data_IF_190966275020
#
_entry.id   IF_190966275020
#
_cell.length_a   1.000
_cell.length_b   1.000
_cell.length_c   1.000
_cell.angle_alpha   90.00
_cell.angle_beta   90.00
_cell.angle_gamma   90.00
#
_symmetry.space_group_name_H-M   'P 1'
#
loop_
_entity.id
_entity.type
_entity.pdbx_description
1 polymer ?
#
# COMPACT_ATOMS: atom_id res chain seq x y z
N UNK A 1 26.15 2.19 -18.08
CA UNK A 1 24.94 1.08 -17.65
C UNK A 1 24.75 1.19 -15.77
N UNK A 2 26.42 0.38 -14.96
CA UNK A 2 26.03 0.59 -13.27
C UNK A 2 25.19 1.05 -12.47
N UNK A 3 25.49 2.52 -12.89
CA UNK A 3 24.77 3.35 -12.22
C UNK A 3 23.17 3.70 -12.11
N UNK A 4 22.43 3.27 -13.44
CA UNK A 4 21.38 2.92 -13.93
C UNK A 4 20.16 2.02 -13.20
N UNK A 5 21.44 1.03 -12.83
CA UNK A 5 20.73 0.08 -12.53
C UNK A 5 20.43 0.38 -10.51
N UNK A 6 20.84 1.53 -10.23
CA UNK A 6 20.71 1.60 -8.54
C UNK A 6 20.50 3.13 -8.55
N UNK A 7 19.97 3.56 -9.40
CA UNK A 7 19.35 5.01 -9.89
C UNK A 7 17.99 4.76 -9.22
N UNK A 8 17.23 5.58 -8.14
CA UNK A 8 16.19 5.56 -7.85
C UNK A 8 15.60 6.59 -7.65
N UNK A 9 14.10 7.14 -7.92
CA UNK A 9 13.86 8.47 -7.66
C UNK A 9 12.59 8.38 -6.77
N UNK A 10 12.20 9.35 -6.41
CA UNK A 10 11.24 9.76 -5.37
C UNK A 10 10.64 11.48 -5.79
N UNK A 11 9.49 11.74 -5.78
CA UNK A 11 8.52 12.56 -6.22
C UNK A 11 8.55 13.61 -5.03
N UNK A 12 9.14 15.01 -4.75
CA UNK A 12 9.22 15.85 -3.66
C UNK A 12 8.23 16.85 -3.99
N UNK A 13 7.63 17.67 -3.19
CA UNK A 13 6.11 19.00 -3.34
C UNK A 13 6.89 19.56 -4.04
N UNK A 14 6.39 20.15 -5.06
CA UNK A 14 6.81 21.70 -5.67
C UNK A 14 5.40 22.56 -4.77
N UNK A 15 6.22 23.72 -4.36
CA UNK A 15 5.31 24.91 -3.67
C UNK A 15 5.05 26.11 -4.98
N UNK A 16 5.84 25.78 -6.00
CA UNK A 16 5.83 26.73 -7.09
C UNK A 16 4.93 26.10 -8.38
N UNK A 17 3.25 26.87 -8.10
CA UNK A 17 2.16 26.90 -8.88
C UNK A 17 2.36 26.70 -10.28
N UNK A 18 3.38 27.78 -10.90
CA UNK A 18 4.03 28.21 -11.98
C UNK A 18 5.12 26.79 -12.80
N UNK A 19 5.51 26.60 -12.23
CA UNK A 19 6.58 25.20 -12.50
C UNK A 19 6.12 23.81 -13.08
N UNK A 20 6.33 24.08 -14.31
CA UNK A 20 6.76 22.78 -14.94
C UNK A 20 6.61 21.70 -14.10
N UNK A 21 7.62 21.46 -12.91
CA UNK A 21 7.01 20.29 -11.88
C UNK A 21 6.44 20.31 -10.94
N UNK A 22 5.51 21.53 -11.07
CA UNK A 22 3.82 21.29 -10.17
C UNK A 22 3.03 20.27 -10.56
N UNK A 23 2.32 19.39 -9.36
CA UNK A 23 2.78 20.06 -8.05
C UNK A 23 3.68 18.91 -7.57
N UNK A 24 4.91 18.43 -8.04
CA UNK A 24 6.46 17.61 -7.36
C UNK A 24 6.82 17.64 -8.48
N UNK A 25 8.23 17.80 -7.64
CA UNK A 25 9.39 16.94 -8.55
C UNK A 25 10.14 16.05 -8.69
N UNK A 26 10.59 15.45 -9.50
CA UNK A 26 11.07 14.01 -9.77
C UNK A 26 12.60 14.39 -9.01
N UNK A 27 13.28 13.56 -8.13
CA UNK A 27 14.30 13.67 -7.48
C UNK A 27 15.35 12.61 -8.11
N UNK A 28 16.37 12.40 -8.51
CA UNK A 28 17.00 11.10 -8.65
C UNK A 28 18.08 11.11 -7.61
N UNK A 29 18.35 9.61 -6.62
CA UNK A 29 19.22 9.48 -5.89
C UNK A 29 20.01 8.17 -6.54
N UNK A 30 20.85 7.89 -5.29
CA UNK A 30 22.12 6.66 -5.54
C UNK A 30 21.19 5.37 -4.20
N UNK A 31 20.49 4.41 -4.95
CA UNK A 31 19.94 3.40 -3.68
C UNK A 31 20.97 1.96 -4.03
N UNK A 32 22.07 2.17 -4.33
CA UNK A 32 22.57 1.27 -4.41
C UNK A 32 23.09 0.10 -2.81
N UNK A 33 22.84 1.03 -1.99
CA UNK A 33 22.89 0.31 -0.79
C UNK A 33 21.59 -0.54 -0.62
N UNK A 34 20.55 -0.67 -0.91
CA UNK A 34 19.65 -1.69 -1.13
C UNK A 34 19.72 -2.41 -2.30
N UNK A 35 19.52 -1.73 -3.35
CA UNK A 35 19.53 -2.57 -4.69
C UNK A 35 20.74 -3.59 -4.84
N UNK A 36 21.83 -3.83 -4.59
CA UNK A 36 23.25 -4.73 -4.46
C UNK A 36 22.22 -5.99 -4.04
N UNK A 37 21.82 -5.73 -2.47
CA UNK A 37 21.50 -6.89 -2.09
C UNK A 37 19.91 -7.71 -3.39
N UNK A 38 20.26 -9.05 -2.30
CA UNK A 38 18.71 -9.83 -3.09
C UNK A 38 17.61 -9.51 -2.62
N UNK A 39 17.61 -8.50 -1.42
CA UNK A 39 16.41 -8.15 -0.78
C UNK A 39 15.33 -7.29 -1.42
N UNK A 40 16.04 -6.62 -2.70
CA UNK A 40 15.17 -5.48 -3.24
C UNK A 40 15.10 -6.02 -4.59
N UNK A 41 13.95 -6.20 -5.49
CA UNK A 41 14.32 -5.98 -6.87
C UNK A 41 13.65 -4.27 -7.18
N UNK A 42 14.61 -4.12 -7.97
CA UNK A 42 13.81 -2.91 -8.39
C UNK A 42 12.90 -2.74 -10.18
N UNK A 43 11.38 -2.38 -9.79
CA UNK A 43 10.37 -2.75 -10.51
C UNK A 43 10.29 -1.46 -11.38
N UNK A 44 10.21 -0.15 -10.60
CA UNK A 44 10.39 1.18 -11.85
C UNK A 44 11.21 1.90 -11.17
N UNK A 45 11.40 3.20 -11.71
CA UNK A 45 12.25 4.26 -11.06
C UNK A 45 12.10 4.34 -9.61
N UNK A 46 10.27 4.23 -9.32
CA UNK A 46 9.67 4.37 -8.03
C UNK A 46 9.87 3.75 -6.52
N UNK A 47 9.59 2.32 -7.45
CA UNK A 47 9.27 1.26 -6.81
C UNK A 47 9.83 -0.08 -6.37
N UNK A 48 10.04 -0.96 -5.60
CA UNK A 48 10.97 -1.67 -5.47
C UNK A 48 9.95 -3.13 -4.71
N UNK A 49 10.25 -4.31 -5.38
CA UNK A 49 9.80 -5.68 -4.74
C UNK A 49 10.89 -5.74 -3.27
N UNK A 50 10.25 -5.63 -2.01
CA UNK A 50 10.74 -6.47 -1.00
C UNK A 50 10.66 -7.46 -0.51
N UNK A 51 11.64 -8.44 -0.96
CA UNK A 51 10.98 -10.01 -0.29
C UNK A 51 10.96 -10.55 0.88
N UNK A 52 12.01 -9.45 1.36
CA UNK A 52 11.43 -9.58 2.99
C UNK A 52 10.51 -8.71 3.74
N UNK A 53 10.03 -8.31 3.39
CA UNK A 53 8.93 -7.52 3.62
C UNK A 53 8.32 -8.25 5.12
N UNK A 54 8.32 -7.57 6.21
CA UNK A 54 7.38 -8.03 7.29
C UNK A 54 5.41 -7.97 6.70
N UNK A 55 5.06 -9.24 7.22
CA UNK A 55 4.10 -9.79 6.66
C UNK A 55 2.92 -8.61 7.96
N UNK A 56 2.35 -8.57 8.06
CA UNK A 56 0.90 -7.46 8.04
C UNK A 56 0.54 -8.67 9.31
N UNK A 57 1.26 -9.29 10.50
CA UNK A 57 0.83 -10.09 11.42
C UNK A 57 -0.83 -9.97 11.80
N UNK A 58 -1.57 -10.88 11.53
CA UNK A 58 -2.76 -10.88 12.35
C UNK A 58 -3.83 -9.90 12.31
N UNK A 59 -3.86 -9.56 10.49
CA UNK A 59 -5.28 -8.59 10.15
C UNK A 59 -6.54 -9.19 11.04
N UNK A 60 -6.58 -10.33 11.70
CA UNK A 60 -7.65 -11.12 12.12
C UNK A 60 -7.42 -11.23 13.59
N UNK A 61 -6.53 -10.58 14.12
CA UNK A 61 -6.25 -11.21 15.77
C UNK A 61 -6.88 -10.91 16.75
N UNK A 62 -7.09 -11.29 17.99
CA UNK A 62 -7.59 -11.01 18.74
C UNK A 62 -6.52 -9.74 19.57
N UNK A 63 -5.49 -9.87 19.29
CA UNK A 63 -4.80 -8.62 20.08
C UNK A 63 -4.93 -7.44 19.04
N UNK A 64 -5.98 -6.92 19.95
CA UNK A 64 -7.63 -5.79 19.57
C UNK A 64 -6.22 -4.59 18.94
N UNK A 65 -5.38 -4.29 19.75
CA UNK A 65 -4.12 -3.24 19.35
C UNK A 65 -3.87 -3.00 17.93
N UNK A 66 -3.40 -4.50 17.74
CA UNK A 66 -2.99 -3.97 16.08
C UNK A 66 -3.61 -4.41 15.15
N UNK A 67 -5.03 -5.39 15.26
CA UNK A 67 -6.00 -5.61 14.20
C UNK A 67 -6.75 -3.81 13.72
N UNK A 68 -6.89 -3.48 15.32
CA UNK A 68 -7.19 -2.16 15.31
C UNK A 68 -7.22 -1.03 14.30
N UNK A 69 -5.87 -0.75 14.19
CA UNK A 69 -5.37 -0.01 13.43
C UNK A 69 -5.54 -0.25 11.85
N UNK A 70 -5.29 -1.40 11.43
CA UNK A 70 -5.70 -1.61 9.95
C UNK A 70 -7.19 -1.38 9.89
N UNK A 71 -8.44 -2.11 10.59
CA UNK A 71 -9.91 -2.11 10.60
C UNK A 71 -9.99 -0.70 10.47
N UNK A 72 -9.71 -0.18 11.73
CA UNK A 72 -10.07 1.44 11.32
C UNK A 72 -10.07 1.93 10.32
N UNK A 73 -8.70 2.29 9.71
CA UNK A 73 -8.41 2.79 8.24
C UNK A 73 -9.82 1.94 7.18
N UNK A 74 -9.51 0.91 7.27
CA UNK A 74 -10.76 0.46 6.47
C UNK A 74 -12.08 0.95 6.56
N UNK A 75 -12.52 0.73 8.19
CA UNK A 75 -13.98 1.20 8.12
C UNK A 75 -14.28 3.05 8.27
N UNK A 76 -12.97 3.70 8.32
CA UNK A 76 -12.96 5.13 7.98
C UNK A 76 -13.19 5.60 6.18
N UNK A 77 -12.51 4.58 5.52
CA UNK A 77 -12.33 4.61 4.41
C UNK A 77 -14.13 4.34 4.01
N UNK A 78 -14.60 3.20 4.37
CA UNK A 78 -15.27 2.73 3.58
C UNK A 78 -17.12 4.08 4.42
N UNK A 79 -17.35 4.60 5.64
CA UNK A 79 -17.87 5.71 5.60
C UNK A 79 -17.83 6.90 4.66
N UNK A 80 -16.26 7.32 4.21
CA UNK A 80 -16.60 8.02 3.13
C UNK A 80 -16.57 7.52 1.80
N UNK A 81 -16.19 6.40 1.43
CA UNK A 81 -16.98 6.14 0.10
C UNK A 81 -18.35 6.49 -0.21
N UNK A 82 -17.82 6.74 -1.31
CA UNK A 82 -19.55 6.77 -1.79
C UNK A 82 -20.21 6.11 -3.12
N UNK A 83 -19.02 5.03 -3.64
CA UNK A 83 -19.15 4.26 -4.88
C UNK A 83 -19.90 2.75 -5.18
N UNK A 84 -20.30 2.66 -3.56
CA UNK A 84 -20.51 1.54 -3.59
C UNK A 84 -22.00 1.11 -2.97
N UNK A 85 -23.17 1.48 -3.02
CA UNK A 85 -24.35 1.59 -2.09
C UNK A 85 -24.66 0.09 -1.69
N UNK A 86 -24.01 -0.92 -1.93
CA UNK A 86 -24.06 -2.10 -1.21
C UNK A 86 -23.16 -2.09 0.06
N UNK A 87 -21.90 -1.26 0.18
CA UNK A 87 -21.68 -0.88 1.13
C UNK A 87 -21.94 -0.08 1.87
N UNK A 88 -23.14 0.62 2.15
CA UNK A 88 -23.54 1.15 2.65
C UNK A 88 -24.67 1.10 4.30
N UNK A 89 -24.11 -0.72 4.03
CA UNK A 89 -24.73 -1.33 5.30
C UNK A 89 -23.87 -1.09 6.74
N UNK A 90 -22.26 -1.08 5.76
CA UNK A 90 -21.44 -0.96 6.72
C UNK A 90 -20.96 0.18 7.61
N UNK A 91 -21.41 1.35 6.51
CA UNK A 91 -21.34 2.93 7.24
C UNK A 91 -22.01 2.94 7.89
N UNK A 92 -20.95 3.76 9.09
CA UNK A 92 -21.62 4.19 10.46
C UNK A 92 -22.22 2.87 11.49
N UNK A 93 -21.61 2.25 11.19
CA UNK A 93 -21.52 0.87 12.05
C UNK A 93 -20.58 1.38 13.39
N UNK A 94 -20.74 0.81 14.11
CA UNK A 94 -20.44 0.89 15.52
C UNK A 94 -18.76 0.48 15.73
N UNK A 95 -17.71 0.63 15.74
CA UNK A 95 -16.55 0.52 15.27
C UNK A 95 -16.28 -1.34 16.11
N UNK A 96 -16.85 -1.45 17.49
CA UNK A 96 -16.77 -2.62 17.90
C UNK A 96 -17.12 -3.83 16.95
N UNK A 97 -18.06 -3.60 16.49
CA UNK A 97 -19.47 -4.44 15.81
C UNK A 97 -18.90 -4.23 14.25
N UNK A 98 -17.86 -3.73 13.89
CA UNK A 98 -17.44 -3.42 12.46
C UNK A 98 -16.38 -4.61 12.79
N UNK A 99 -15.68 -4.38 13.84
CA UNK A 99 -14.67 -5.36 13.75
C UNK A 99 -14.72 -6.88 14.39
N UNK A 100 -15.97 -6.95 14.97
CA UNK A 100 -16.18 -8.47 15.18
C UNK A 100 -16.79 -8.84 13.71
N UNK A 101 -17.55 -8.45 12.93
CA UNK A 101 -18.47 -8.58 11.27
C UNK A 101 -16.64 -8.62 10.47
N UNK A 102 -15.98 -8.04 10.56
CA UNK A 102 -14.92 -8.06 10.11
C UNK A 102 -13.61 -9.32 10.37
N UNK A 103 -13.80 -9.70 11.46
CA UNK A 103 -13.42 -10.68 11.91
C UNK A 103 -13.22 -11.73 11.30
N UNK A 104 -11.66 -12.59 10.79
CA UNK A 104 -11.60 -13.52 10.66
C UNK A 104 -11.92 -13.59 8.56
N UNK A 105 -12.30 -12.20 8.66
CA UNK A 105 -13.07 -11.73 6.82
C UNK A 105 -11.98 -10.92 6.10
N UNK A 106 -11.17 -10.43 6.42
CA UNK A 106 -10.00 -9.57 6.20
C UNK A 106 -8.84 -10.47 5.51
N UNK A 107 -8.43 -10.37 4.39
CA UNK A 107 -6.95 -10.86 3.91
C UNK A 107 -5.93 -9.47 3.41
N UNK A 108 -4.71 -9.67 2.82
CA UNK A 108 -4.10 -8.52 2.19
C UNK A 108 -3.24 -9.45 1.25
N UNK A 109 -3.10 -8.55 0.53
CA UNK A 109 -1.63 -8.78 -0.89
C UNK A 109 -0.09 -7.78 -0.30
N UNK A 110 0.59 -8.23 -0.65
CA UNK A 110 1.34 -7.33 -0.10
C UNK A 110 1.98 -6.51 -2.22
N UNK A 111 2.05 -5.79 -2.15
CA UNK A 111 2.21 -4.82 -3.71
C UNK A 111 3.77 -4.68 -4.21
N UNK A 112 3.95 -3.43 -3.50
CA UNK A 112 5.60 -2.84 -3.55
C UNK A 112 5.75 -2.31 -2.64
N UNK A 113 7.50 -1.50 -2.60
CA UNK A 113 7.59 -0.52 -1.58
C UNK A 113 8.13 0.26 -1.82
N UNK A 114 8.03 1.81 -1.83
CA UNK A 114 8.40 2.86 -1.82
C UNK A 114 9.50 3.50 -1.48
N UNK A 115 10.33 4.54 -1.28
CA UNK A 115 11.20 5.23 -0.71
C UNK A 115 10.86 5.95 0.10
N UNK A 116 10.79 6.18 1.17
CA UNK A 116 10.56 7.85 1.92
C UNK A 116 11.39 9.10 1.45
N UNK A 117 10.31 9.88 1.48
CA UNK A 117 10.82 11.18 0.50
C UNK A 117 12.11 12.02 1.67
N UNK A 118 11.77 12.20 2.61
CA UNK A 118 13.20 12.60 3.25
C UNK A 118 14.39 11.71 4.01
N UNK A 119 14.13 10.33 4.21
CA UNK A 119 15.26 9.79 4.92
C UNK A 119 15.76 8.58 3.72
N UNK A 120 15.00 8.50 2.42
CA UNK A 120 15.61 7.70 1.32
C UNK A 120 15.82 6.41 2.01
N UNK A 121 15.00 5.59 2.22
CA UNK A 121 14.87 4.34 3.15
C UNK A 121 13.46 3.77 2.24
N UNK A 122 13.55 2.36 1.70
CA UNK A 122 12.59 1.88 1.12
C UNK A 122 11.32 1.70 2.47
N UNK A 123 10.65 2.45 3.08
CA UNK A 123 10.06 2.13 4.30
C UNK A 123 8.55 1.95 3.96
N UNK A 124 8.12 2.60 3.11
CA UNK A 124 6.92 2.98 2.05
C UNK A 124 6.11 1.97 1.65
N UNK A 125 5.57 0.52 2.69
CA UNK A 125 4.66 -0.82 2.07
C UNK A 125 3.70 -0.44 1.51
N UNK A 126 2.86 -1.01 0.50
CA UNK A 126 1.95 -1.08 -0.07
C UNK A 126 1.42 -2.06 0.08
N UNK A 127 0.04 -2.54 0.25
CA UNK A 127 -0.77 -3.71 0.36
C UNK A 127 -2.23 -3.40 -0.10
N UNK A 128 -3.06 -4.27 -0.90
CA UNK A 128 -3.92 -4.44 -0.97
C UNK A 128 -4.85 -5.03 0.07
N UNK A 129 -5.61 -4.78 0.94
CA UNK A 129 -6.33 -5.15 1.94
C UNK A 129 -7.55 -5.49 1.31
N UNK A 130 -8.29 -6.61 1.33
CA UNK A 130 -9.19 -7.16 0.84
C UNK A 130 -9.93 -7.44 1.59
N UNK A 131 -11.61 -7.33 1.21
CA UNK A 131 -12.32 -7.56 2.69
C UNK A 131 -13.93 -7.99 1.52
N UNK A 132 -14.77 -9.13 2.43
CA UNK A 132 -16.50 -9.28 1.50
C UNK A 132 -17.05 -8.03 2.37
N UNK A 133 -18.25 -7.72 1.56
CA UNK A 133 -19.52 -7.16 2.02
C UNK A 133 -20.60 -7.65 1.42
N UNK A 134 -21.80 -8.73 1.84
CA UNK A 134 -22.59 -9.13 1.30
C UNK A 134 -22.08 -10.11 0.12
N UNK A 135 -22.87 -10.66 -0.66
CA UNK A 135 -21.72 -11.60 -1.90
C UNK A 135 -20.50 -11.04 -2.68
N UNK A 136 -20.45 -9.45 -2.32
CA UNK A 136 -19.24 -8.95 -3.26
C UNK A 136 -17.55 -8.93 -2.48
N UNK A 137 -16.78 -8.79 -3.10
CA UNK A 137 -15.44 -8.92 -2.43
C UNK A 137 -14.67 -7.37 -2.91
N UNK A 138 -14.09 -6.82 -2.05
CA UNK A 138 -13.84 -5.19 -2.31
C UNK A 138 -11.79 -5.21 -1.87
N UNK A 139 -11.53 -4.03 -2.63
CA UNK A 139 -10.22 -3.78 -2.15
C UNK A 139 -9.85 -2.37 -1.57
N UNK A 140 -8.84 -2.23 -0.76
CA UNK A 140 -8.77 -1.02 -0.31
C UNK A 140 -6.72 -1.15 -0.33
N UNK A 141 -6.11 -0.33 -1.05
CA UNK A 141 -5.10 0.08 -1.51
C UNK A 141 -4.56 1.12 -0.28
N UNK A 142 -3.54 0.23 0.89
CA UNK A 142 -3.32 0.91 2.26
C UNK A 142 -1.67 1.00 2.07
N UNK A 143 -1.19 2.02 2.56
CA UNK A 143 0.45 2.63 3.03
C UNK A 143 0.40 2.29 4.17
N UNK A 144 1.69 1.40 4.96
CA UNK A 144 2.26 1.21 5.96
C UNK A 144 3.29 2.15 6.00
N UNK A 145 3.62 2.38 7.04
CA UNK A 145 4.99 3.77 7.52
C UNK A 145 5.40 2.96 8.61
N UNK A 146 6.67 3.78 8.96
CA UNK A 146 7.18 3.45 10.91
C UNK A 146 7.08 4.88 11.58
N UNK A 147 6.10 5.11 12.45
CA UNK A 147 6.33 6.03 13.36
C UNK A 147 6.46 5.66 14.79
N UNK A 148 7.42 6.47 15.65
CA UNK A 148 7.71 6.04 16.60
C UNK A 148 8.06 4.19 16.96
N UNK A 149 8.62 3.51 15.99
CA UNK A 149 9.00 2.06 15.82
C UNK A 149 8.11 1.43 16.03
N UNK A 150 6.70 1.85 15.54
CA UNK A 150 5.96 0.87 15.18
C UNK A 150 4.91 0.91 13.38
N UNK A 151 3.89 -0.15 13.72
CA UNK A 151 3.81 0.21 12.12
C UNK A 151 2.77 1.15 11.87
N UNK A 152 2.12 1.72 11.13
CA UNK A 152 0.79 2.69 11.24
C UNK A 152 0.48 2.34 9.69
N UNK A 153 -0.84 2.41 9.41
CA UNK A 153 -1.71 2.40 7.95
C UNK A 153 -2.82 3.10 8.02
N UNK A 154 -1.98 3.97 6.20
CA UNK A 154 -3.12 4.82 5.92
C UNK A 154 -3.93 4.43 4.94
N UNK A 155 -4.84 4.44 4.47
CA UNK A 155 -5.71 4.42 3.41
C UNK A 155 -5.54 5.56 2.06
N UNK A 156 -4.19 4.67 1.01
CA UNK A 156 -3.51 5.62 -0.08
C UNK A 156 -4.88 5.81 -1.21
N UNK A 157 -6.08 5.10 -1.64
CA UNK A 157 -6.13 5.16 -2.32
C UNK A 157 -8.25 5.08 -2.07
N UNK A 158 -9.18 4.99 -3.15
CA UNK A 158 -9.91 4.51 -3.18
C UNK A 158 -10.29 3.09 -2.79
N UNK A 159 -12.05 2.69 -2.20
CA UNK A 159 -11.83 1.36 -2.27
C UNK A 159 -12.56 0.96 -3.20
N UNK A 160 -12.21 -0.48 -3.96
CA UNK A 160 -12.27 -1.12 -5.75
C UNK A 160 -12.69 -2.35 -5.25
N UNK A 161 -13.21 -2.98 -6.44
CA UNK A 161 -14.12 -4.00 -6.89
C UNK A 161 -12.60 -5.00 -6.40
N UNK A 162 -12.56 -6.39 -6.23
CA UNK A 162 -11.93 -7.26 -6.13
C UNK A 162 -11.19 -7.22 -7.85
N UNK A 163 -9.71 -7.37 -7.75
CA UNK A 163 -8.84 -7.16 -8.86
C UNK A 163 -9.11 -5.71 -9.53
N UNK A 164 -10.03 -4.95 -9.30
CA UNK A 164 -9.88 -3.25 -10.08
C UNK A 164 -8.42 -2.48 -10.13
N UNK A 165 -7.75 -2.85 -8.75
CA UNK A 165 -6.70 -1.72 -8.84
C UNK A 165 -5.22 -2.59 -9.81
N UNK A 166 -5.31 -4.07 -10.10
CA UNK A 166 -4.50 -4.79 -10.75
C UNK A 166 -5.23 -4.02 -12.19
N UNK A 167 -6.02 -4.09 -12.74
CA UNK A 167 -7.05 -4.00 -13.86
C UNK A 167 -6.37 -2.28 -14.15
N UNK A 168 -6.52 -1.62 -12.92
CA UNK A 168 -6.04 0.33 -13.51
C UNK A 168 -4.87 0.38 -13.47
N UNK A 169 -4.03 -0.53 -12.99
CA UNK A 169 -2.43 -0.49 -12.88
C UNK A 169 -1.29 -1.70 -13.31
N UNK A 170 -1.99 -2.11 -14.91
CA UNK A 170 -1.06 -3.22 -15.40
C UNK A 170 0.43 -2.54 -15.64
N UNK A 171 0.53 -1.42 -16.02
CA UNK A 171 1.69 -1.17 -16.37
C UNK A 171 2.72 -1.19 -14.57
N UNK A 172 2.55 -1.44 -13.76
CA UNK A 172 2.82 -1.79 -12.84
C UNK A 172 3.40 -3.06 -12.18
N UNK A 173 4.31 -3.33 -12.21
CA UNK A 173 5.20 -4.52 -11.61
C UNK A 173 4.94 -4.98 -10.04
N UNK A 174 4.31 -5.77 -9.55
CA UNK A 174 3.59 -5.69 -8.36
C UNK A 174 4.64 -7.43 -7.98
N UNK A 175 4.39 -7.27 -6.77
CA UNK A 175 4.87 -8.76 -6.13
C UNK A 175 4.08 -9.88 -6.30
N UNK A 176 2.57 -10.02 -6.67
CA UNK A 176 2.25 -10.93 -7.85
C UNK A 176 2.58 -10.96 -8.82
N UNK A 177 3.26 -10.37 -9.95
CA UNK A 177 3.97 -10.91 -11.04
C UNK A 177 5.43 -11.06 -10.77
N UNK A 178 5.80 -10.82 -9.26
CA UNK A 178 7.07 -11.59 -9.35
C UNK A 178 7.14 -13.08 -8.80
N UNK A 179 5.96 -13.30 -8.44
CA UNK A 179 5.38 -14.74 -7.54
C UNK A 179 5.12 -15.52 -8.60
N UNK A 180 4.24 -14.91 -10.05
CA UNK A 180 4.25 -15.18 -11.37
C UNK A 180 5.33 -15.79 -12.14
N UNK A 181 6.58 -15.04 -11.60
CA UNK A 181 7.90 -15.17 -12.38
C UNK A 181 8.16 -14.36 -13.62
N UNK A 182 7.07 -13.45 -13.47
CA UNK A 182 7.22 -12.10 -14.80
C UNK A 182 8.17 -11.17 -14.51
N UNK A 183 9.15 -11.25 -13.41
CA UNK A 183 10.24 -10.20 -13.00
C UNK A 183 11.44 -11.81 -12.06
N UNK A 184 12.49 -10.85 -13.29
CA UNK A 184 13.39 -11.87 -12.48
C UNK A 184 15.23 -10.90 -11.48
#
# INVERSE_FOLDING_TARGET
MYMQKYKMAILVPSYDENSSEYPSKKVWFDASEWLVTSQYIKVSDFFLINKKFDAIENVNSVDVFKSLKITRTLQEKINDSRDFPELHVLKNMNFIDFLKLMQDKLNYEYVYTEFDEESLKPVRDFFLLKFPCKEKKYELLVIRSIYKNEYTYDSYWFILRENEWHNSHRDIMTYRDYLEGKID
#
